data_IF_786509888846
#
_entry.id   IF_786509888846
#
_cell.length_a   1.000
_cell.length_b   1.000
_cell.length_c   1.000
_cell.angle_alpha   90.00
_cell.angle_beta   90.00
_cell.angle_gamma   90.00
#
_symmetry.space_group_name_H-M   'P 1'
#
loop_
_entity.id
_entity.type
_entity.pdbx_description
1 polymer ?
#
# COMPACT_ATOMS: atom_id res chain seq x y z
N UNK A 1 2.29 -13.05 8.97
CA UNK A 1 3.98 -13.05 8.09
C UNK A 1 3.70 -14.70 7.94
N UNK A 2 3.44 -15.07 6.13
CA UNK A 2 3.57 -16.03 5.91
C UNK A 2 4.44 -16.40 5.04
N UNK A 3 5.71 -17.02 5.45
CA UNK A 3 7.00 -17.70 4.55
C UNK A 3 6.46 -18.23 3.19
N UNK A 4 6.56 -18.15 1.87
CA UNK A 4 5.98 -19.28 0.43
C UNK A 4 7.46 -19.24 -0.27
N UNK A 5 7.59 -21.07 0.05
CA UNK A 5 8.56 -21.49 -0.62
C UNK A 5 7.87 -21.62 -2.18
N UNK A 6 8.01 -20.98 -2.96
CA UNK A 6 7.98 -20.95 -4.51
C UNK A 6 9.57 -21.97 -4.65
N UNK A 7 9.04 -23.18 -5.33
CA UNK A 7 9.85 -23.90 -5.58
C UNK A 7 10.88 -23.87 -7.01
N UNK A 8 11.43 -23.01 -6.87
CA UNK A 8 12.74 -22.37 -7.61
C UNK A 8 13.75 -21.06 -7.00
N UNK A 9 13.94 -21.16 -5.98
CA UNK A 9 15.32 -20.60 -6.00
C UNK A 9 15.15 -19.18 -4.94
N UNK A 10 13.89 -18.54 -5.23
CA UNK A 10 13.84 -17.02 -4.89
C UNK A 10 12.79 -17.11 -3.70
N UNK A 11 13.04 -17.23 -2.05
CA UNK A 11 12.59 -16.47 -1.23
C UNK A 11 12.04 -14.80 -1.53
N UNK A 12 10.91 -15.30 -2.35
CA UNK A 12 10.28 -14.01 -2.18
C UNK A 12 9.51 -14.04 -0.74
N UNK A 13 10.18 -13.17 -0.01
CA UNK A 13 9.21 -12.74 1.72
C UNK A 13 8.48 -11.85 0.91
N UNK A 14 6.98 -12.14 1.25
CA UNK A 14 6.04 -10.86 0.82
C UNK A 14 6.17 -9.81 1.47
N UNK A 15 6.66 -8.74 0.93
CA UNK A 15 6.99 -7.37 0.99
C UNK A 15 5.80 -7.46 0.35
N UNK A 16 5.34 -6.31 0.52
CA UNK A 16 4.18 -5.39 -0.20
C UNK A 16 4.52 -4.98 -1.61
N UNK A 17 5.47 -5.42 -2.29
CA UNK A 17 6.25 -5.60 -3.79
C UNK A 17 5.26 -5.96 -4.51
N UNK A 18 4.85 -4.91 -5.27
CA UNK A 18 4.30 -5.25 -6.82
C UNK A 18 5.19 -5.19 -8.00
N UNK A 19 6.17 -4.88 -8.49
CA UNK A 19 6.59 -5.10 -9.34
C UNK A 19 7.87 -6.23 -8.84
N UNK A 20 7.85 -7.29 -9.92
CA UNK A 20 9.04 -8.34 -9.74
C UNK A 20 9.80 -8.13 -11.16
N UNK A 21 10.96 -8.06 -10.79
CA UNK A 21 11.94 -8.25 -11.90
C UNK A 21 12.71 -9.62 -11.70
N UNK A 22 12.96 -10.52 -12.37
CA UNK A 22 13.45 -11.99 -12.11
C UNK A 22 14.25 -11.73 -13.74
N UNK A 23 15.67 -12.56 -13.17
CA UNK A 23 16.87 -12.95 -13.93
C UNK A 23 16.94 -13.98 -14.42
N UNK A 24 16.10 -15.19 -14.03
CA UNK A 24 15.93 -16.50 -14.17
C UNK A 24 15.49 -17.20 -15.74
N UNK A 25 17.03 -18.77 -15.90
CA UNK A 25 16.51 -19.14 -17.01
C UNK A 25 15.24 -19.82 -17.16
N UNK A 26 14.99 -20.32 -18.61
CA UNK A 26 13.58 -20.89 -19.07
C UNK A 26 13.49 -22.26 -18.44
N UNK A 27 13.96 -23.15 -18.00
CA UNK A 27 13.80 -24.24 -17.38
C UNK A 27 13.27 -23.97 -15.65
N UNK A 28 13.92 -22.93 -15.00
CA UNK A 28 13.30 -22.59 -13.57
C UNK A 28 12.11 -21.69 -13.69
N UNK A 29 11.99 -21.07 -14.82
CA UNK A 29 10.84 -20.26 -14.44
C UNK A 29 8.53 -21.45 -14.83
N UNK A 30 8.98 -21.31 -13.39
CA UNK A 30 7.25 -21.78 -13.41
C UNK A 30 6.52 -21.38 -12.96
N UNK A 31 5.27 -20.37 -13.06
CA UNK A 31 4.61 -19.72 -11.83
C UNK A 31 3.43 -20.52 -11.86
N UNK A 32 3.01 -21.39 -11.07
CA UNK A 32 1.75 -21.55 -10.92
C UNK A 32 1.44 -20.56 -9.66
N UNK A 33 0.37 -20.07 -10.07
CA UNK A 33 -0.40 -19.18 -8.67
C UNK A 33 -1.08 -19.95 -8.05
N UNK A 34 -1.38 -19.63 -6.48
CA UNK A 34 -2.31 -20.61 -5.87
C UNK A 34 -3.49 -20.01 -5.56
N UNK A 35 -4.46 -20.94 -5.58
CA UNK A 35 -5.92 -20.82 -6.03
C UNK A 35 -6.62 -19.72 -5.44
N UNK A 36 -6.25 -19.08 -4.47
CA UNK A 36 -6.87 -18.12 -3.33
C UNK A 36 -6.71 -17.02 -3.51
N UNK A 37 -5.95 -16.45 -4.60
CA UNK A 37 -5.82 -15.17 -4.65
C UNK A 37 -5.39 -15.00 -5.69
N UNK A 38 -6.15 -15.60 -6.78
CA UNK A 38 -5.70 -15.29 -8.02
C UNK A 38 -5.38 -13.50 -8.54
N UNK A 39 -6.79 -13.27 -8.45
CA UNK A 39 -7.43 -12.08 -8.82
C UNK A 39 -6.51 -10.77 -8.24
N UNK A 40 -6.40 -11.08 -7.16
CA UNK A 40 -5.59 -9.96 -6.62
C UNK A 40 -3.52 -9.96 -7.11
N UNK A 41 -3.78 -11.50 -7.89
CA UNK A 41 -2.29 -11.93 -8.16
C UNK A 41 -2.45 -10.89 -9.72
N UNK A 42 -3.27 -11.34 -10.46
CA UNK A 42 -3.26 -11.12 -11.66
C UNK A 42 -3.52 -9.35 -11.72
N UNK A 43 -3.79 -8.63 -10.70
CA UNK A 43 -4.48 -7.35 -11.16
C UNK A 43 -3.07 -5.96 -10.80
N UNK A 44 -2.27 -6.82 -9.69
CA UNK A 44 -1.60 -5.92 -8.74
C UNK A 44 -0.78 -6.31 -8.96
N UNK A 45 0.04 -7.17 -9.48
CA UNK A 45 1.67 -7.53 -9.76
C UNK A 45 1.76 -7.82 -11.13
N UNK A 46 3.07 -6.81 -11.41
CA UNK A 46 3.38 -6.76 -12.88
C UNK A 46 4.91 -7.59 -12.95
N UNK A 47 5.33 -8.79 -13.90
CA UNK A 47 6.23 -9.40 -14.30
C UNK A 47 7.02 -8.44 -15.57
N UNK A 48 8.48 -8.89 -15.21
CA UNK A 48 9.54 -8.14 -16.14
C UNK A 48 10.16 -9.84 -16.23
N UNK A 49 10.42 -10.48 -17.09
CA UNK A 49 10.49 -11.51 -17.63
C UNK A 49 11.95 -11.27 -18.92
N UNK A 50 13.10 -12.26 -19.07
CA UNK A 50 14.00 -12.51 -19.73
C UNK A 50 13.53 -12.62 -21.21
N UNK A 51 14.38 -11.93 -22.09
CA UNK A 51 14.09 -12.18 -23.49
C UNK A 51 14.20 -13.29 -24.17
N UNK A 52 14.74 -14.12 -23.30
CA UNK A 52 14.89 -16.23 -24.30
C UNK A 52 13.48 -16.66 -23.90
N UNK A 53 12.53 -16.07 -23.27
CA UNK A 53 11.08 -16.58 -22.86
C UNK A 53 10.48 -15.87 -24.51
N UNK A 54 10.85 -14.76 -25.19
CA UNK A 54 9.74 -14.57 -25.90
C UNK A 54 10.41 -15.50 -27.34
N UNK A 55 11.62 -16.25 -27.26
CA UNK A 55 11.85 -17.19 -28.40
C UNK A 55 11.18 -18.15 -28.81
N UNK A 56 10.32 -18.96 -27.67
CA UNK A 56 9.79 -20.07 -27.71
C UNK A 56 8.51 -19.84 -27.23
N UNK A 57 7.68 -19.63 -27.74
CA UNK A 57 6.07 -18.95 -27.87
C UNK A 57 5.28 -19.65 -26.85
N UNK A 58 5.61 -21.24 -26.73
CA UNK A 58 5.07 -22.07 -26.49
C UNK A 58 6.18 -22.77 -25.14
N UNK A 59 6.69 -21.77 -24.66
CA UNK A 59 7.31 -22.47 -23.66
C UNK A 59 6.57 -22.83 -21.98
N UNK A 60 5.80 -22.46 -22.03
CA UNK A 60 4.92 -22.39 -20.79
C UNK A 60 3.74 -23.96 -21.13
N UNK A 61 3.53 -24.00 -22.03
CA UNK A 61 2.68 -25.02 -21.62
C UNK A 61 3.44 -26.64 -21.66
N UNK A 62 4.34 -26.72 -21.13
CA UNK A 62 5.16 -27.70 -20.94
C UNK A 62 5.03 -28.05 -19.66
N UNK A 63 3.92 -28.24 -19.01
CA UNK A 63 3.77 -28.61 -17.15
C UNK A 63 4.07 -29.80 -16.54
N UNK A 64 5.54 -30.56 -17.50
CA UNK A 64 5.98 -31.72 -16.80
C UNK A 64 6.53 -30.93 -15.59
N UNK A 65 6.08 -31.71 -14.01
CA UNK A 65 6.55 -31.32 -12.48
C UNK A 65 6.33 -29.97 -11.81
N UNK A 66 4.96 -29.54 -12.07
CA UNK A 66 4.17 -28.30 -11.80
C UNK A 66 3.06 -28.60 -10.99
N UNK A 67 1.81 -28.01 -10.22
CA UNK A 67 0.69 -28.77 -9.30
C UNK A 67 -0.04 -27.86 -10.45
N UNK A 68 -0.06 -26.72 -11.28
CA UNK A 68 -1.09 -25.89 -12.13
C UNK A 68 -1.88 -26.81 -13.20
N UNK A 69 -2.69 -26.00 -13.92
CA UNK A 69 -3.27 -26.28 -15.40
C UNK A 69 -2.29 -25.10 -16.16
N UNK A 70 -2.44 -25.66 -17.75
CA UNK A 70 -2.48 -24.90 -18.54
C UNK A 70 -2.92 -23.72 -18.92
N UNK A 71 -4.42 -23.78 -18.40
CA UNK A 71 -5.30 -22.34 -18.49
C UNK A 71 -4.80 -21.53 -17.05
N UNK A 72 -4.69 -22.24 -16.32
CA UNK A 72 -4.59 -21.57 -15.15
C UNK A 72 -3.17 -20.35 -15.43
N UNK A 73 -2.15 -21.24 -15.91
CA UNK A 73 -0.84 -20.72 -16.01
C UNK A 73 -1.16 -19.74 -17.24
N UNK A 74 -1.20 -19.56 -18.19
CA UNK A 74 -1.89 -19.13 -19.48
C UNK A 74 -2.47 -17.50 -18.51
N UNK A 75 -3.43 -17.58 -17.60
CA UNK A 75 -4.04 -16.70 -16.83
C UNK A 75 -3.35 -15.84 -16.46
N UNK A 76 -1.84 -16.42 -15.58
CA UNK A 76 -0.88 -15.83 -14.63
C UNK A 76 0.02 -15.31 -15.65
N UNK A 77 0.13 -15.77 -16.73
CA UNK A 77 1.34 -14.97 -17.60
C UNK A 77 0.57 -13.40 -18.41
N UNK A 78 -0.59 -13.76 -18.65
CA UNK A 78 -1.26 -12.32 -19.01
C UNK A 78 -0.80 -11.11 -18.81
N UNK A 79 -0.09 -10.84 -19.32
CA UNK A 79 0.12 -9.20 -19.46
C UNK A 79 1.61 -9.04 -18.44
N UNK A 80 2.13 -9.87 -19.11
CA UNK A 80 3.85 -9.64 -18.42
C UNK A 80 4.40 -8.92 -19.36
N UNK A 81 5.58 -8.08 -19.23
CA UNK A 81 6.57 -7.67 -20.04
C UNK A 81 7.70 -8.43 -20.14
N UNK A 82 8.45 -8.47 -21.33
CA UNK A 82 9.82 -8.88 -21.97
C UNK A 82 10.19 -8.02 -22.56
N UNK A 83 11.50 -7.71 -22.46
CA UNK A 83 12.64 -6.90 -22.64
C UNK A 83 13.89 -7.68 -24.24
N UNK A 84 14.26 -7.54 -24.67
CA UNK A 84 14.61 -8.13 -26.13
C UNK A 84 15.54 -6.92 -26.72
N UNK A 85 16.43 -7.47 -27.64
CA UNK A 85 17.55 -6.85 -28.65
C UNK A 85 16.45 -6.65 -30.09
N UNK A 86 16.37 -5.41 -30.63
CA UNK A 86 15.63 -5.63 -31.90
C UNK A 86 16.46 -5.89 -32.88
N UNK A 87 15.89 -7.19 -33.97
CA UNK A 87 16.66 -8.01 -34.53
C UNK A 87 17.10 -7.18 -35.81
N UNK A 88 16.09 -6.16 -36.15
CA UNK A 88 16.09 -4.94 -37.26
C UNK A 88 16.05 -3.63 -36.83
N UNK A 89 16.61 -3.04 -37.97
CA UNK A 89 16.29 -1.71 -37.79
C UNK A 89 14.29 -1.72 -37.82
N UNK A 90 13.93 -0.36 -37.55
CA UNK A 90 12.08 0.19 -37.52
C UNK A 90 11.80 0.77 -39.17
N UNK A 91 13.19 1.57 -39.39
CA UNK A 91 13.21 1.97 -41.10
C UNK A 91 13.40 0.58 -41.72
N UNK A 92 12.59 0.32 -42.26
CA UNK A 92 12.49 -0.50 -43.54
C UNK A 92 13.17 -0.41 -45.09
N UNK A 93 12.90 0.65 -45.02
CA UNK A 93 13.25 1.46 -46.47
C UNK A 93 14.35 2.40 -46.78
N UNK A 94 15.29 2.05 -45.39
CA UNK A 94 16.48 2.73 -45.45
C UNK A 94 17.33 1.67 -45.81
N UNK A 95 18.43 2.39 -46.86
CA UNK A 95 19.50 2.50 -47.83
C UNK A 95 20.63 1.60 -46.61
N UNK A 96 21.13 0.65 -47.12
CA UNK A 96 22.25 0.02 -45.92
C UNK A 96 24.12 0.37 -46.80
N UNK A 97 24.98 -0.04 -45.95
CA UNK A 97 26.30 0.17 -47.04
C UNK A 97 26.29 -1.21 -47.80
N UNK A 98 25.26 -2.18 -48.40
CA UNK A 98 25.19 -3.31 -49.73
C UNK A 98 24.72 -2.69 -50.41
N UNK A 99 23.64 -1.22 -50.99
CA UNK A 99 23.47 -0.32 -51.18
C UNK A 99 21.56 -1.46 -51.37
N UNK A 100 21.08 -1.93 -50.41
CA UNK A 100 20.06 -2.75 -50.20
C UNK A 100 18.80 -1.91 -49.46
N UNK A 101 17.66 -1.86 -49.39
CA UNK A 101 17.02 -1.67 -48.31
C UNK A 101 16.78 -2.96 -46.76
N UNK A 102 16.55 -2.57 -45.77
CA UNK A 102 16.42 -2.91 -44.43
C UNK A 102 15.45 -4.26 -44.81
N UNK A 103 14.26 -4.16 -45.58
CA UNK A 103 13.54 -4.99 -45.58
C UNK A 103 13.97 -6.05 -47.13
N UNK A 104 14.41 -5.12 -48.20
CA UNK A 104 15.08 -6.42 -48.78
C UNK A 104 16.05 -7.62 -48.49
N UNK A 105 17.00 -7.06 -47.80
CA UNK A 105 18.30 -8.19 -46.66
C UNK A 105 17.17 -8.57 -45.68
N UNK A 106 16.29 -8.31 -45.22
CA UNK A 106 15.71 -9.09 -44.09
C UNK A 106 15.11 -10.33 -45.21
N UNK A 107 14.03 -10.08 -46.01
CA UNK A 107 13.51 -11.14 -47.06
C UNK A 107 14.42 -12.11 -47.70
N UNK A 108 15.87 -11.41 -47.84
CA UNK A 108 16.72 -12.33 -48.47
C UNK A 108 17.33 -13.22 -47.80
N UNK A 109 17.69 -13.05 -46.46
CA UNK A 109 17.75 -13.57 -45.04
C UNK A 109 17.04 -14.49 -44.30
N UNK A 110 15.66 -14.11 -44.79
CA UNK A 110 14.20 -14.98 -44.35
C UNK A 110 14.31 -15.97 -45.43
N UNK A 111 14.09 -15.90 -47.23
CA UNK A 111 13.76 -16.23 -48.17
C UNK A 111 14.80 -17.34 -48.23
N UNK A 112 16.25 -17.55 -48.03
CA UNK A 112 17.09 -18.84 -48.13
C UNK A 112 16.98 -19.93 -47.02
N UNK A 113 16.19 -19.58 -46.22
CA UNK A 113 15.76 -21.25 -44.89
C UNK A 113 15.09 -21.81 -45.34
N UNK A 114 16.01 -23.12 -45.30
CA UNK A 114 15.71 -24.48 -45.29
C UNK A 114 14.84 -24.74 -44.26
N UNK A 115 14.71 -26.28 -43.31
CA UNK A 115 13.84 -26.34 -41.95
C UNK A 115 14.78 -25.92 -40.73
N UNK A 116 15.37 -25.54 -40.80
CA UNK A 116 16.01 -24.72 -39.61
C UNK A 116 15.14 -24.12 -38.63
N UNK A 117 15.06 -23.37 -37.43
CA UNK A 117 14.36 -22.61 -36.93
C UNK A 117 14.82 -21.28 -36.91
N UNK A 118 13.84 -20.11 -36.77
CA UNK A 118 14.24 -19.00 -37.04
C UNK A 118 15.19 -18.71 -36.05
N UNK A 119 16.45 -18.23 -36.18
CA UNK A 119 17.65 -17.74 -35.85
C UNK A 119 16.88 -15.72 -35.57
N UNK A 120 17.16 -15.30 -34.38
CA UNK A 120 17.07 -13.73 -34.23
C UNK A 120 18.44 -13.30 -34.70
N UNK A 121 19.66 -13.97 -34.31
CA UNK A 121 20.44 -13.17 -34.61
C UNK A 121 21.28 -12.90 -35.85
N UNK A 122 20.44 -13.27 -37.09
CA UNK A 122 20.82 -13.33 -38.99
C UNK A 122 21.33 -11.70 -38.71
N UNK A 123 20.62 -10.31 -38.49
CA UNK A 123 20.71 -9.51 -38.82
C UNK A 123 22.13 -9.05 -38.06
N UNK A 124 22.45 -8.99 -36.97
CA UNK A 124 23.60 -9.29 -35.99
C UNK A 124 24.73 -10.11 -36.80
N UNK A 125 24.76 -11.03 -37.41
CA UNK A 125 25.76 -11.73 -37.60
C UNK A 125 26.37 -11.16 -39.27
N UNK A 126 25.00 -10.44 -39.65
CA UNK A 126 24.85 -9.78 -41.58
C UNK A 126 26.62 -8.49 -40.73
N UNK A 127 25.84 -7.85 -39.81
CA UNK A 127 26.28 -6.53 -39.59
C UNK A 127 27.96 -6.45 -39.16
N UNK A 128 27.70 -8.02 -38.05
CA UNK A 128 29.51 -8.38 -37.50
C UNK A 128 30.36 -8.86 -39.03
N UNK A 129 29.99 -9.48 -40.31
CA UNK A 129 30.66 -9.30 -41.10
C UNK A 129 31.19 -8.30 -41.71
N UNK A 130 30.08 -7.29 -42.23
CA UNK A 130 30.72 -5.86 -42.93
C UNK A 130 31.67 -5.14 -41.66
N UNK A 131 31.10 -5.36 -39.94
CA UNK A 131 32.16 -4.73 -39.46
C UNK A 131 33.65 -4.90 -39.70
N UNK A 132 33.84 -6.48 -39.66
CA UNK A 132 34.99 -6.64 -39.99
C UNK A 132 35.56 -6.63 -40.98
N UNK A 133 34.59 -6.80 -42.38
CA UNK A 133 35.30 -6.34 -43.28
C UNK A 133 35.88 -4.90 -43.57
N UNK A 134 35.05 -3.90 -42.85
CA UNK A 134 35.80 -2.82 -42.90
C UNK A 134 36.88 -2.53 -42.00
N UNK A 135 36.64 -3.37 -40.87
CA UNK A 135 37.98 -2.73 -40.03
C UNK A 135 39.32 -3.52 -40.66
N UNK A 136 39.35 -4.89 -41.31
CA UNK A 136 40.05 -5.08 -42.03
C UNK A 136 40.50 -4.73 -43.52
N UNK A 137 39.71 -3.58 -43.80
CA UNK A 137 40.15 -2.75 -45.24
C UNK A 137 40.87 -1.56 -44.60
N UNK A 138 40.26 -0.91 -43.14
CA UNK A 138 41.30 0.20 -42.69
C UNK A 138 42.47 -0.03 -42.22
N UNK A 139 42.81 -1.32 -41.55
CA UNK A 139 43.78 -2.06 -41.28
C UNK A 139 45.11 -2.07 -42.55
N UNK A 140 44.13 -2.69 -43.57
CA UNK A 140 45.06 -2.93 -45.04
C UNK A 140 45.42 -1.45 -45.75
N UNK A 141 44.75 -0.67 -45.44
CA UNK A 141 44.70 1.11 -45.84
C UNK A 141 46.15 1.69 -45.09
N UNK A 142 45.70 1.12 -43.90
CA UNK A 142 46.92 1.44 -42.95
C UNK A 142 47.93 1.39 -43.29
N UNK A 143 48.34 0.28 -43.78
CA UNK A 143 49.36 -0.38 -43.82
C UNK A 143 50.17 -0.44 -45.21
N UNK A 144 49.25 -0.27 -46.02
CA UNK A 144 49.25 0.86 -47.46
C UNK A 144 49.93 2.14 -47.54
N UNK A 145 49.94 2.73 -46.56
CA UNK A 145 50.22 3.93 -46.56
C UNK A 145 51.74 4.12 -46.14
N UNK A 146 51.90 3.61 -44.72
CA UNK A 146 53.05 3.23 -44.05
C UNK A 146 54.07 2.57 -44.76
N UNK A 147 53.97 1.23 -45.30
CA UNK A 147 54.53 0.53 -45.93
C UNK A 147 54.86 0.46 -47.44
N UNK A 148 53.76 0.85 -48.17
CA UNK A 148 53.65 0.53 -49.49
C UNK A 148 53.18 -1.12 -49.82
N UNK A 149 52.82 -1.78 -49.21
CA UNK A 149 52.42 -3.35 -49.45
C UNK A 149 51.14 -3.67 -49.25
N UNK A 150 50.40 -4.27 -50.14
CA UNK A 150 49.09 -5.18 -49.57
C UNK A 150 49.62 -6.33 -48.99
N UNK A 151 49.43 -5.85 -47.55
CA UNK A 151 49.94 -6.99 -46.62
C UNK A 151 49.25 -8.58 -46.65
N UNK A 152 49.78 -9.34 -46.70
CA UNK A 152 49.23 -10.63 -46.01
C UNK A 152 50.12 -11.14 -45.12
N UNK A 153 49.57 -11.37 -43.86
CA UNK A 153 50.48 -11.82 -43.48
C UNK A 153 51.23 -12.96 -42.82
N UNK A 154 52.13 -12.70 -42.44
CA UNK A 154 53.00 -14.55 -42.50
C UNK A 154 53.42 -14.85 -41.03
N UNK A 155 51.92 -15.97 -40.72
CA UNK A 155 51.10 -15.38 -39.28
C UNK A 155 52.39 -16.56 -38.35
N UNK A 156 53.41 -16.65 -38.70
CA UNK A 156 54.39 -17.54 -37.99
C UNK A 156 55.05 -16.75 -36.58
N UNK A 157 54.60 -15.76 -36.51
CA UNK A 157 55.05 -15.04 -35.05
C UNK A 157 54.09 -14.74 -34.08
N UNK A 158 54.20 -14.81 -32.96
CA UNK A 158 53.60 -14.42 -31.65
C UNK A 158 53.70 -12.55 -31.09
N UNK A 159 54.37 -11.90 -31.50
CA UNK A 159 54.75 -10.64 -31.84
C UNK A 159 53.87 -9.43 -32.71
N UNK A 160 53.92 -9.81 -33.99
CA UNK A 160 53.55 -9.54 -34.83
C UNK A 160 51.76 -9.47 -35.31
N UNK A 161 51.36 -10.73 -34.47
CA UNK A 161 49.71 -10.78 -33.78
C UNK A 161 49.55 -9.79 -32.68
N UNK A 162 50.47 -9.85 -31.09
CA UNK A 162 49.73 -8.66 -30.33
C UNK A 162 49.85 -7.13 -30.98
N UNK A 163 50.91 -7.03 -31.93
CA UNK A 163 50.35 -5.65 -32.85
C UNK A 163 48.73 -5.19 -33.70
N UNK A 164 48.93 -6.76 -34.23
CA UNK A 164 47.49 -6.35 -35.87
C UNK A 164 46.83 -6.64 -34.61
N UNK A 165 46.22 -7.11 -33.81
CA UNK A 165 45.16 -7.46 -33.06
C UNK A 165 45.16 -5.97 -32.18
N UNK A 166 45.91 -5.46 -31.83
CA UNK A 166 45.97 -3.90 -30.93
C UNK A 166 45.19 -2.95 -32.09
N UNK A 167 46.11 -2.75 -33.24
CA UNK A 167 45.77 -2.25 -34.58
C UNK A 167 43.72 -2.54 -34.94
N UNK A 168 43.85 -3.61 -35.36
CA UNK A 168 42.33 -4.96 -35.33
C UNK A 168 41.53 -3.53 -34.42
N UNK A 169 41.51 -3.73 -33.30
CA UNK A 169 40.64 -3.67 -32.40
C UNK A 169 40.69 -1.77 -32.40
N UNK A 170 41.70 -0.83 -32.52
CA UNK A 170 41.34 0.30 -32.77
C UNK A 170 40.60 0.60 -34.25
N UNK A 171 40.99 -0.16 -35.03
CA UNK A 171 40.32 0.00 -36.21
C UNK A 171 38.66 -0.42 -35.94
N UNK A 172 38.06 -1.08 -35.22
CA UNK A 172 36.92 -1.60 -35.00
C UNK A 172 36.54 -0.68 -34.03
N UNK A 173 37.13 0.25 -32.98
CA UNK A 173 36.60 0.88 -32.63
C UNK A 173 36.12 2.50 -32.91
N UNK A 174 36.47 2.55 -34.51
CA UNK A 174 36.85 4.03 -35.09
C UNK A 174 35.75 3.56 -36.64
N UNK A 175 35.14 2.22 -36.53
CA UNK A 175 34.34 2.00 -37.42
C UNK A 175 32.96 2.51 -37.32
N UNK A 176 32.58 3.13 -38.67
CA UNK A 176 31.35 2.96 -38.55
C UNK A 176 30.12 3.10 -39.80
N UNK A 177 29.15 2.72 -40.30
CA UNK A 177 28.46 2.38 -41.14
C UNK A 177 27.46 2.41 -40.83
N UNK A 178 25.97 1.98 -42.01
CA UNK A 178 24.66 2.35 -41.82
C UNK A 178 24.57 0.40 -42.19
N UNK A 179 24.59 -0.02 -41.50
CA UNK A 179 23.71 -1.77 -41.60
C UNK A 179 22.16 -2.22 -41.68
N UNK A 180 22.10 -3.68 -41.56
CA UNK A 180 20.81 -3.72 -41.48
C UNK A 180 19.86 -3.48 -39.86
N UNK A 181 20.67 -3.55 -39.04
CA UNK A 181 20.50 -3.46 -37.10
C UNK A 181 20.27 -2.43 -36.78
N UNK A 182 20.61 -1.33 -37.76
CA UNK A 182 20.59 -0.05 -37.38
C UNK A 182 19.34 0.91 -36.98
N UNK A 183 20.01 2.41 -35.77
CA UNK A 183 19.42 3.05 -34.92
C UNK A 183 18.23 3.50 -36.08
N UNK A 184 17.25 4.71 -35.20
CA UNK A 184 16.62 5.53 -35.97
C UNK A 184 16.75 6.65 -36.70
N UNK A 185 18.80 6.91 -36.08
CA UNK A 185 19.17 8.35 -36.39
C UNK A 185 20.57 8.07 -36.50
N UNK A 186 21.25 7.16 -36.38
CA UNK A 186 22.70 6.65 -36.27
C UNK A 186 23.25 5.51 -36.91
N UNK A 187 24.43 5.47 -37.24
CA UNK A 187 24.98 4.16 -37.68
C UNK A 187 25.62 2.97 -36.79
N UNK A 188 25.85 1.62 -37.07
CA UNK A 188 26.52 1.35 -35.82
C UNK A 188 27.59 1.77 -35.63
N UNK A 189 28.07 1.65 -34.19
CA UNK A 189 29.20 2.06 -33.46
C UNK A 189 29.20 0.96 -32.41
N UNK A 190 30.31 1.62 -32.16
CA UNK A 190 31.08 0.21 -30.60
C UNK A 190 31.78 1.40 -29.70
N UNK A 191 31.16 1.15 -28.45
CA UNK A 191 31.23 2.27 -27.54
C UNK A 191 31.84 1.74 -25.88
N UNK A 192 33.35 1.88 -25.96
CA UNK A 192 33.80 0.76 -24.34
C UNK A 192 33.66 -0.65 -24.76
N UNK A 193 33.57 -0.77 -25.94
CA UNK A 193 33.59 -2.19 -26.60
C UNK A 193 31.92 -2.87 -26.34
N UNK A 194 31.11 -2.27 -26.18
CA UNK A 194 30.05 -2.47 -26.47
C UNK A 194 29.36 -2.18 -27.63
N UNK A 195 28.19 -2.78 -28.18
CA UNK A 195 27.61 -2.45 -29.27
C UNK A 195 26.06 -1.61 -28.62
N UNK A 196 25.81 -0.29 -28.51
CA UNK A 196 24.73 0.04 -28.20
C UNK A 196 23.15 -0.13 -29.65
N UNK A 197 22.31 -0.42 -28.71
CA UNK A 197 21.43 -0.99 -29.87
C UNK A 197 20.41 -0.91 -29.26
N UNK A 198 19.01 -0.94 -30.06
CA UNK A 198 17.52 -1.36 -29.68
C UNK A 198 17.10 -2.15 -29.10
N UNK A 199 16.57 -2.04 -27.65
CA UNK A 199 15.98 -2.48 -27.12
C UNK A 199 14.22 -2.46 -27.11
N UNK A 200 13.79 -3.32 -27.68
CA UNK A 200 12.27 -3.87 -27.48
C UNK A 200 11.69 -4.28 -26.03
N UNK A 201 10.85 -3.68 -25.95
CA UNK A 201 9.72 -4.38 -24.77
C UNK A 201 8.57 -4.57 -25.38
N UNK A 202 8.46 -5.79 -25.16
CA UNK A 202 7.28 -6.42 -25.57
C UNK A 202 6.52 -7.15 -24.32
N UNK A 203 4.91 -7.07 -24.59
CA UNK A 203 3.76 -7.51 -23.86
C UNK A 203 3.27 -8.53 -24.41
N UNK A 204 2.86 -9.40 -23.52
CA UNK A 204 1.96 -10.59 -24.09
C UNK A 204 0.47 -10.22 -23.89
N UNK A 205 0.15 -10.64 -24.50
CA UNK A 205 -1.58 -9.84 -24.49
C UNK A 205 -2.34 -11.29 -25.56
N UNK A 206 -3.02 -11.40 -25.14
CA UNK A 206 -4.23 -12.52 -25.95
C UNK A 206 -3.17 -13.63 -26.71
N UNK A 207 -2.52 -14.41 -25.69
CA UNK A 207 -1.95 -15.22 -26.39
C UNK A 207 -0.29 -15.05 -27.40
N UNK A 208 0.01 -13.81 -27.63
CA UNK A 208 1.09 -13.26 -28.53
C UNK A 208 1.49 -11.83 -27.67
N UNK A 209 3.18 -11.91 -28.19
CA UNK A 209 3.83 -10.87 -28.02
C UNK A 209 3.62 -9.43 -28.82
N UNK A 210 2.76 -8.66 -28.45
CA UNK A 210 3.19 -7.19 -29.12
C UNK A 210 3.90 -6.29 -29.10
N UNK A 211 4.50 -5.31 -29.69
CA UNK A 211 5.82 -4.14 -29.06
C UNK A 211 5.23 -3.45 -27.87
N UNK A 212 5.28 -3.23 -27.14
CA UNK A 212 4.75 -2.28 -26.21
C UNK A 212 5.48 -1.25 -26.22
N UNK A 213 6.84 -1.12 -26.36
CA UNK A 213 8.04 0.47 -27.03
C UNK A 213 9.09 -0.03 -27.21
N UNK A 214 10.24 0.96 -27.51
CA UNK A 214 11.24 0.87 -27.98
C UNK A 214 12.24 1.53 -27.43
N UNK A 215 13.18 1.58 -26.71
CA UNK A 215 13.96 1.96 -25.77
C UNK A 215 15.58 2.08 -27.26
N UNK A 216 15.99 3.31 -27.46
CA UNK A 216 17.11 3.99 -27.44
C UNK A 216 18.34 3.85 -27.18
N UNK A 217 19.23 2.80 -26.71
CA UNK A 217 20.26 2.60 -25.87
C UNK A 217 21.38 4.34 -25.98
N UNK A 218 20.93 4.91 -26.67
CA UNK A 218 22.08 6.06 -27.19
C UNK A 218 21.73 7.36 -26.63
N UNK A 219 20.42 7.91 -26.74
CA UNK A 219 20.01 8.98 -26.67
C UNK A 219 18.98 8.70 -24.84
N UNK A 220 19.02 7.65 -24.87
CA UNK A 220 18.27 6.91 -23.51
C UNK A 220 17.01 7.52 -23.55
N UNK A 221 16.20 7.78 -24.82
CA UNK A 221 14.61 7.46 -25.15
C UNK A 221 14.16 6.71 -25.63
N UNK A 222 12.99 6.46 -24.79
CA UNK A 222 11.72 5.47 -24.57
C UNK A 222 11.00 5.93 -25.78
N UNK A 223 10.38 5.04 -26.33
CA UNK A 223 9.42 5.33 -27.27
C UNK A 223 8.35 4.35 -27.50
N UNK A 224 7.06 5.01 -27.07
CA UNK A 224 5.87 3.83 -26.30
C UNK A 224 4.95 3.99 -27.49
N UNK A 225 4.63 2.49 -27.49
CA UNK A 225 3.67 2.29 -29.16
C UNK A 225 1.94 3.01 -28.51
N UNK A 226 1.54 3.99 -29.20
CA UNK A 226 0.41 4.67 -29.22
C UNK A 226 -0.67 3.00 -28.60
N UNK A 227 -0.83 1.41 -29.17
CA UNK A 227 -1.43 0.99 -28.54
C UNK A 227 -1.37 0.35 -27.45
N UNK A 228 -0.56 1.04 -26.15
CA UNK A 228 -0.17 0.93 -24.83
C UNK A 228 -1.10 1.77 -24.03
N UNK A 229 -1.19 2.82 -24.88
CA UNK A 229 -1.81 4.23 -24.00
C UNK A 229 -3.53 3.44 -23.22
N UNK A 230 -4.10 2.66 -23.65
CA UNK A 230 -5.43 2.30 -22.97
C UNK A 230 -4.62 1.62 -21.77
N UNK A 231 -3.64 1.24 -21.85
CA UNK A 231 -3.51 0.08 -19.96
C UNK A 231 -2.72 1.90 -19.31
N UNK A 232 -3.17 1.34 -17.69
CA UNK A 232 -2.64 1.83 -16.97
C UNK A 232 -2.10 1.18 -15.91
N UNK A 233 -0.37 1.55 -15.73
CA UNK A 233 0.12 1.05 -14.48
C UNK A 233 -0.40 0.95 -13.06
N UNK A 234 -0.41 -0.23 -12.68
CA UNK A 234 -0.31 -0.36 -10.77
C UNK A 234 0.29 0.49 -10.45
N UNK A 235 -0.09 1.59 -9.33
CA UNK A 235 0.14 1.74 -8.06
C UNK A 235 1.91 0.94 -7.53
N UNK A 236 2.62 1.26 -7.26
CA UNK A 236 3.81 0.72 -6.27
C UNK A 236 3.52 0.10 -5.03
N UNK A 237 2.62 0.92 -4.21
CA UNK A 237 1.84 0.52 -2.96
C UNK A 237 0.33 1.00 -3.00
N UNK A 238 0.19 0.62 -1.85
CA UNK A 238 -1.62 0.91 -1.27
C UNK A 238 -1.48 2.42 -0.45
N UNK A 239 -3.01 2.79 -1.13
CA UNK A 239 -3.06 4.16 -1.08
C UNK A 239 -3.60 4.15 0.79
N UNK A 240 -3.43 4.31 1.77
CA UNK A 240 -3.90 4.48 3.03
C UNK A 240 -4.98 5.86 3.33
N UNK A 241 -6.05 5.45 3.04
CA UNK A 241 -7.31 6.55 3.30
C UNK A 241 -7.65 6.16 4.89
N UNK A 242 -7.92 7.36 5.60
CA UNK A 242 -7.99 7.51 7.07
C UNK A 242 -9.67 7.84 7.30
N UNK A 243 -10.19 6.99 7.58
CA UNK A 243 -12.02 7.73 7.56
C UNK A 243 -12.29 7.19 8.99
N UNK A 244 -13.37 8.52 9.61
CA UNK A 244 -13.61 8.43 10.67
C UNK A 244 -14.89 7.63 10.96
N UNK A 245 -15.11 6.68 11.88
CA UNK A 245 -16.05 5.87 11.62
C UNK A 245 -16.76 6.39 13.32
N UNK A 246 -18.23 6.44 12.79
CA UNK A 246 -19.01 7.19 13.72
C UNK A 246 -20.33 5.95 14.50
N UNK A 247 -20.99 6.59 15.32
CA UNK A 247 -22.14 5.26 15.83
C UNK A 247 -23.13 6.21 15.00
N UNK A 248 -24.01 5.19 14.37
CA UNK A 248 -25.25 4.80 13.29
C UNK A 248 -26.30 5.98 13.89
N UNK A 249 -26.91 6.43 12.84
CA UNK A 249 -27.79 7.66 12.89
C UNK A 249 -28.92 7.11 13.94
N UNK A 250 -29.40 5.55 13.26
CA UNK A 250 -30.50 4.76 13.05
C UNK A 250 -30.86 4.83 15.10
N UNK A 251 -29.45 4.22 15.87
CA UNK A 251 -29.17 4.32 16.95
C UNK A 251 -29.21 5.30 18.08
N UNK A 252 -28.43 6.09 16.95
CA UNK A 252 -28.71 7.54 17.96
C UNK A 252 -29.85 8.76 18.08
N UNK A 253 -30.71 8.00 17.36
CA UNK A 253 -32.09 8.94 17.01
C UNK A 253 -33.46 8.02 18.34
N UNK A 254 -33.03 6.44 18.19
CA UNK A 254 -33.73 5.31 18.93
C UNK A 254 -33.36 5.82 20.30
N UNK A 255 -31.61 5.63 20.82
CA UNK A 255 -31.72 5.74 22.11
C UNK A 255 -31.91 7.34 22.36
N UNK A 256 -31.99 8.47 21.61
CA UNK A 256 -32.15 9.88 22.36
C UNK A 256 -33.82 9.95 22.66
N UNK A 257 -34.57 9.02 21.75
CA UNK A 257 -36.00 9.67 22.05
C UNK A 257 -36.58 8.74 23.11
N UNK A 258 -36.26 7.40 23.41
CA UNK A 258 -36.08 6.81 24.98
C UNK A 258 -35.52 7.62 25.74
N UNK A 259 -34.40 8.48 25.67
CA UNK A 259 -34.15 9.16 27.07
C UNK A 259 -34.91 10.30 26.76
N UNK A 260 -35.47 11.45 25.81
CA UNK A 260 -37.02 12.40 26.25
C UNK A 260 -37.59 11.65 27.20
N UNK A 261 -38.44 10.18 26.68
CA UNK A 261 -39.75 9.88 27.50
C UNK A 261 -39.29 9.70 28.85
N UNK A 262 -38.18 9.62 28.90
CA UNK A 262 -37.86 9.05 30.24
C UNK A 262 -37.62 10.79 30.99
N UNK A 263 -36.88 11.85 30.20
CA UNK A 263 -36.74 12.83 31.16
C UNK A 263 -38.35 13.59 31.48
N UNK A 264 -39.47 13.37 30.18
CA UNK A 264 -40.49 13.89 30.43
C UNK A 264 -41.23 13.13 31.57
N UNK A 265 -40.93 11.51 31.75
CA UNK A 265 -41.88 10.76 32.93
C UNK A 265 -41.46 11.50 34.60
N UNK A 266 -40.09 11.77 34.21
CA UNK A 266 -39.25 11.93 35.83
C UNK A 266 -39.86 13.53 36.00
N UNK A 267 -39.99 14.46 35.09
CA UNK A 267 -40.31 15.69 35.58
C UNK A 267 -41.90 15.31 35.85
N UNK A 268 -42.97 14.91 35.13
CA UNK A 268 -44.09 14.36 35.67
C UNK A 268 -44.35 13.92 36.98
N UNK A 269 -43.41 12.79 37.64
CA UNK A 269 -43.16 12.46 38.82
C UNK A 269 -42.36 13.31 39.77
N UNK A 270 -41.79 14.19 39.63
CA UNK A 270 -41.08 15.78 40.41
C UNK A 270 -42.20 16.20 40.51
N UNK A 271 -43.11 17.05 39.66
CA UNK A 271 -44.27 17.81 39.55
C UNK A 271 -45.38 17.03 40.56
N UNK A 272 -45.68 16.06 40.37
CA UNK A 272 -46.53 15.06 42.13
C UNK A 272 -45.86 15.23 42.62
N UNK A 273 -44.66 14.84 43.50
CA UNK A 273 -43.76 14.85 44.10
C UNK A 273 -43.81 16.09 45.04
N UNK A 274 -43.76 17.13 44.42
CA UNK A 274 -43.86 18.80 45.00
C UNK A 274 -45.20 18.87 45.21
N UNK A 275 -46.22 18.51 43.93
CA UNK A 275 -47.55 19.10 44.43
C UNK A 275 -47.88 18.42 46.04
N UNK A 276 -48.15 17.24 46.37
CA UNK A 276 -48.59 16.16 47.12
C UNK A 276 -47.72 16.04 48.42
N UNK A 277 -46.85 17.24 48.35
CA UNK A 277 -45.72 16.87 49.08
C UNK A 277 -46.63 16.77 50.74
N UNK A 278 -47.55 17.23 50.73
CA UNK A 278 -47.92 17.16 52.44
C UNK A 278 -48.94 16.21 52.47
N UNK A 279 -49.30 15.35 51.59
CA UNK A 279 -50.30 13.90 52.06
C UNK A 279 -49.78 12.91 53.09
N UNK A 280 -50.09 12.47 53.65
CA UNK A 280 -49.20 11.37 55.01
C UNK A 280 -48.59 10.09 54.36
N UNK A 281 -48.83 9.89 52.95
CA UNK A 281 -47.67 8.41 52.55
C UNK A 281 -46.75 9.06 51.75
N UNK A 282 -47.12 10.26 51.26
CA UNK A 282 -45.46 11.03 50.25
C UNK A 282 -44.61 11.87 51.44
N UNK A 283 -45.25 12.50 52.40
CA UNK A 283 -44.52 12.84 53.83
C UNK A 283 -43.68 11.79 54.63
N UNK A 284 -44.50 10.21 54.50
CA UNK A 284 -43.56 9.12 55.50
C UNK A 284 -42.21 8.89 54.42
N UNK A 285 -42.55 8.83 53.10
CA UNK A 285 -41.57 8.51 52.10
C UNK A 285 -40.21 9.21 52.14
N UNK A 286 -40.32 10.44 52.75
CA UNK A 286 -39.01 11.74 52.78
C UNK A 286 -39.23 12.40 51.14
N UNK A 287 -39.70 13.19 51.21
CA UNK A 287 -40.48 14.20 49.72
C UNK A 287 -38.93 14.90 49.06
N UNK A 288 -38.18 15.25 49.96
CA UNK A 288 -37.05 16.02 49.80
C UNK A 288 -35.78 15.21 49.04
N UNK A 289 -35.86 13.93 49.93
CA UNK A 289 -34.97 13.45 49.43
C UNK A 289 -35.12 12.43 47.60
N UNK A 290 -36.50 11.95 47.56
CA UNK A 290 -37.06 11.58 46.27
C UNK A 290 -36.94 12.77 45.36
N UNK A 291 -37.14 14.15 45.95
CA UNK A 291 -37.06 15.19 44.67
C UNK A 291 -35.14 15.12 44.38
N UNK A 292 -34.32 14.78 45.03
CA UNK A 292 -32.86 14.72 44.47
C UNK A 292 -32.75 13.57 44.12
N UNK A 293 -33.32 12.53 44.21
CA UNK A 293 -32.68 10.89 43.00
C UNK A 293 -33.61 11.38 41.75
N UNK A 294 -35.02 11.63 41.77
CA UNK A 294 -35.46 12.28 40.67
C UNK A 294 -34.25 13.26 39.87
N UNK A 295 -34.17 14.34 40.92
CA UNK A 295 -33.00 15.33 39.62
C UNK A 295 -32.02 14.71 39.28
N UNK A 296 -31.20 13.80 40.19
CA UNK A 296 -30.07 12.66 39.41
C UNK A 296 -30.63 12.02 38.69
N UNK A 297 -31.74 11.27 38.06
CA UNK A 297 -32.24 10.48 36.96
C UNK A 297 -32.52 11.74 36.07
N UNK A 298 -32.64 12.63 35.87
CA UNK A 298 -33.13 13.40 34.96
C UNK A 298 -31.61 13.99 34.53
N UNK A 299 -30.52 14.49 35.16
CA UNK A 299 -29.75 14.03 34.62
C UNK A 299 -28.38 12.92 34.10
N UNK A 300 -28.91 11.86 34.16
CA UNK A 300 -28.45 10.88 33.73
C UNK A 300 -29.19 10.50 32.01
N UNK A 301 -30.20 10.72 32.59
CA UNK A 301 -31.09 11.10 31.00
C UNK A 301 -30.65 11.92 30.25
N UNK A 302 -30.47 12.96 30.11
CA UNK A 302 -29.53 14.20 29.91
C UNK A 302 -28.18 13.57 29.30
N UNK A 303 -27.14 12.86 29.96
CA UNK A 303 -26.02 12.34 29.85
C UNK A 303 -25.96 11.13 28.28
N UNK A 304 -27.27 11.00 28.08
CA UNK A 304 -27.57 9.80 27.43
C UNK A 304 -27.52 9.99 25.70
N UNK A 305 -28.32 11.41 26.05
CA UNK A 305 -28.42 12.47 24.40
C UNK A 305 -26.81 13.07 24.60
N UNK A 306 -26.16 13.69 25.47
CA UNK A 306 -24.75 13.94 25.43
C UNK A 306 -23.75 13.09 24.95
N UNK A 307 -23.90 11.82 25.45
CA UNK A 307 -22.39 10.84 24.75
C UNK A 307 -22.86 10.94 23.21
N UNK A 308 -23.77 10.70 22.85
CA UNK A 308 -24.23 10.58 21.24
C UNK A 308 -23.76 12.06 20.38
N UNK A 309 -23.43 13.12 21.05
CA UNK A 309 -22.69 13.98 20.10
C UNK A 309 -21.54 13.88 19.24
N UNK A 310 -21.02 13.35 18.31
CA UNK A 310 -20.22 13.38 17.93
C UNK A 310 -19.43 14.96 17.22
N UNK A 311 -18.09 14.51 16.46
CA UNK A 311 -17.61 15.32 15.66
C UNK A 311 -18.34 15.79 14.57
N UNK A 312 -19.55 15.24 14.17
CA UNK A 312 -20.56 15.09 13.42
C UNK A 312 -21.10 16.72 13.16
N UNK A 313 -21.40 16.84 14.27
CA UNK A 313 -22.26 17.91 14.74
C UNK A 313 -21.66 19.36 14.96
N UNK A 314 -20.17 18.62 15.84
CA UNK A 314 -19.84 19.86 16.42
C UNK A 314 -17.99 19.82 15.89
N UNK A 315 -17.51 21.16 16.18
CA UNK A 315 -15.69 21.43 15.90
C UNK A 315 -15.20 20.10 16.71
N UNK A 316 -14.45 20.06 16.40
CA UNK A 316 -13.33 19.57 17.12
C UNK A 316 -12.92 19.81 18.20
N UNK A 317 -12.25 21.58 18.67
CA UNK A 317 -12.15 21.95 19.72
C UNK A 317 -13.34 22.12 20.74
N UNK A 318 -14.90 22.52 20.39
CA UNK A 318 -16.11 22.24 20.94
C UNK A 318 -16.31 21.15 21.46
N UNK A 319 -15.88 19.74 20.60
CA UNK A 319 -15.98 18.49 20.69
C UNK A 319 -15.24 17.66 21.56
N UNK A 320 -13.82 18.71 22.57
CA UNK A 320 -13.25 18.41 23.67
C UNK A 320 -13.54 18.99 24.95
N UNK A 321 -14.14 20.55 24.87
CA UNK A 321 -15.22 20.53 25.67
C UNK A 321 -16.52 19.66 26.16
N UNK A 322 -17.10 18.91 25.47
CA UNK A 322 -17.93 18.21 25.57
C UNK A 322 -17.81 17.27 25.89
N UNK A 323 -16.49 16.95 25.68
CA UNK A 323 -16.13 15.86 26.35
C UNK A 323 -16.10 15.46 27.89
N UNK A 324 -15.62 16.67 27.96
CA UNK A 324 -16.00 16.89 30.39
C UNK A 324 -16.71 17.37 30.43
N UNK A 325 -17.82 17.54 29.36
CA UNK A 325 -19.22 18.42 30.09
C UNK A 325 -20.14 16.72 30.57
N UNK A 326 -19.95 15.80 29.89
CA UNK A 326 -20.42 14.23 29.31
C UNK A 326 -20.13 13.78 30.38
N UNK A 327 -18.39 13.87 30.87
CA UNK A 327 -17.95 12.76 32.21
C UNK A 327 -18.67 13.76 33.50
N UNK A 328 -18.47 15.10 33.76
CA UNK A 328 -19.40 15.67 34.81
C UNK A 328 -20.91 15.18 35.07
N UNK A 329 -21.71 15.35 33.75
CA UNK A 329 -23.58 15.18 33.80
C UNK A 329 -24.00 13.13 34.60
N UNK A 330 -22.49 12.91 33.63
CA UNK A 330 -22.91 11.80 33.98
C UNK A 330 -22.26 11.36 35.84
N UNK A 331 -21.52 11.81 36.14
CA UNK A 331 -20.92 11.26 37.61
C UNK A 331 -21.96 12.29 38.63
N UNK A 332 -22.20 13.48 37.74
CA UNK A 332 -22.97 13.97 39.24
C UNK A 332 -24.66 13.54 39.48
N UNK A 333 -25.07 13.25 38.43
CA UNK A 333 -26.08 12.52 37.62
C UNK A 333 -26.40 11.09 38.85
N UNK A 334 -25.34 10.46 38.23
CA UNK A 334 -25.48 8.83 39.38
C UNK A 334 -25.25 9.37 40.94
N UNK A 335 -24.03 10.13 41.21
CA UNK A 335 -23.63 10.05 42.69
C UNK A 335 -24.93 10.86 43.44
N UNK A 336 -25.94 11.69 42.84
CA UNK A 336 -26.86 12.21 43.05
C UNK A 336 -27.88 11.45 43.45
N UNK A 337 -28.47 10.51 42.42
CA UNK A 337 -29.33 9.31 43.13
C UNK A 337 -28.74 8.75 43.77
N UNK A 338 -27.79 7.59 43.68
CA UNK A 338 -27.38 6.58 44.91
C UNK A 338 -27.24 7.45 46.19
N UNK A 339 -26.39 8.20 46.27
CA UNK A 339 -26.39 9.09 47.30
C UNK A 339 -27.41 9.79 48.11
N UNK A 340 -28.74 9.91 47.40
CA UNK A 340 -29.77 9.97 47.99
C UNK A 340 -30.66 9.00 48.58
N UNK A 341 -30.62 7.78 47.40
CA UNK A 341 -30.93 6.60 48.32
C UNK A 341 -30.47 6.39 48.81
N UNK A 342 -28.96 6.14 49.41
CA UNK A 342 -28.04 5.84 50.24
C UNK A 342 -28.38 6.47 51.35
N UNK A 343 -28.39 7.81 51.79
CA UNK A 343 -28.87 8.77 52.43
C UNK A 343 -30.46 8.54 52.93
N UNK A 344 -31.28 7.90 52.30
CA UNK A 344 -32.58 7.21 52.57
C UNK A 344 -33.01 6.04 53.89
N UNK A 345 -31.88 5.13 52.89
CA UNK A 345 -32.04 3.99 53.79
C UNK A 345 -31.07 3.98 55.23
N UNK A 346 -30.12 4.97 55.13
CA UNK A 346 -29.73 5.04 55.95
C UNK A 346 -30.21 6.17 57.52
N UNK A 347 -31.34 6.60 57.02
CA UNK A 347 -31.87 7.37 58.00
C UNK A 347 -33.12 6.04 58.54
N UNK A 348 -33.81 5.33 58.20
CA UNK A 348 -34.22 4.24 58.41
C UNK A 348 -33.38 3.33 59.31
N UNK A 349 -32.42 2.76 58.94
CA UNK A 349 -30.89 1.81 59.88
C UNK A 349 -30.90 2.70 61.38
N UNK A 350 -30.86 4.25 60.94
CA UNK A 350 -30.81 4.74 62.26
C UNK A 350 -31.91 5.14 63.20
N UNK A 351 -33.27 4.93 62.41
CA UNK A 351 -34.21 5.20 63.46
C UNK A 351 -34.61 3.67 63.98
N UNK A 352 -34.17 2.50 63.26
CA UNK A 352 -34.11 1.39 64.18
C UNK A 352 -33.12 0.81 65.14
N UNK A 353 -32.20 1.32 64.65
CA UNK A 353 -30.75 0.84 65.86
C UNK A 353 -31.18 2.06 67.28
N UNK A 354 -32.04 2.96 67.19
CA UNK A 354 -32.32 3.86 68.30
C UNK A 354 -33.07 3.06 69.47
N UNK A 355 -33.10 1.33 70.17
CA UNK A 355 -33.59 1.54 70.85
C UNK A 355 -34.49 1.39 72.29
N UNK A 356 -34.12 2.70 72.37
CA UNK A 356 -34.63 3.53 73.34
C UNK A 356 -35.97 4.71 72.90
N UNK A 357 -36.72 3.74 72.14
CA UNK A 357 -37.61 4.83 71.50
C UNK A 357 -38.07 6.50 71.51
N UNK A 358 -37.18 6.93 72.35
CA UNK A 358 -37.27 8.25 72.41
C UNK A 358 -37.29 8.96 71.24
N UNK A 359 -38.45 10.04 70.74
CA UNK A 359 -38.54 10.34 69.17
C UNK A 359 -37.48 11.29 68.86
N UNK A 360 -36.45 11.00 68.64
CA UNK A 360 -35.21 11.43 67.48
C UNK A 360 -35.81 11.41 66.09
N UNK A 361 -36.55 13.01 65.92
CA UNK A 361 -36.61 13.50 64.90
C UNK A 361 -35.20 14.06 63.90
N UNK A 362 -34.22 13.26 63.42
CA UNK A 362 -33.34 13.48 62.57
C UNK A 362 -34.08 14.51 61.33
N UNK A 363 -33.33 15.99 61.33
CA UNK A 363 -33.92 17.06 60.68
C UNK A 363 -32.60 16.65 59.08
N UNK A 364 -33.64 17.06 58.19
CA UNK A 364 -33.81 16.71 56.89
C UNK A 364 -31.66 17.47 56.39
N UNK A 365 -31.06 18.36 57.24
CA UNK A 365 -30.24 19.05 56.60
C UNK A 365 -29.09 18.12 56.88
N UNK A 366 -29.05 17.09 58.13
CA UNK A 366 -28.26 16.05 58.06
C UNK A 366 -27.99 15.21 57.06
N UNK A 367 -29.07 14.87 56.56
CA UNK A 367 -29.11 14.08 55.12
C UNK A 367 -28.39 14.68 53.99
N UNK A 368 -29.04 15.98 53.65
CA UNK A 368 -28.26 16.99 52.76
C UNK A 368 -26.98 17.15 52.70
N UNK A 369 -26.03 17.12 53.80
CA UNK A 369 -25.14 17.20 54.17
C UNK A 369 -24.44 15.72 53.98
N UNK A 370 -24.89 15.04 54.35
CA UNK A 370 -24.71 13.53 53.80
C UNK A 370 -23.76 13.86 52.24
N UNK A 371 -25.20 13.90 51.43
CA UNK A 371 -25.10 13.55 50.34
C UNK A 371 -24.41 14.52 49.15
N UNK A 372 -24.20 15.75 50.11
CA UNK A 372 -23.55 17.01 49.27
C UNK A 372 -21.74 16.97 50.01
N UNK A 373 -21.46 15.96 50.97
CA UNK A 373 -19.96 15.44 51.07
C UNK A 373 -19.48 14.51 50.07
N UNK A 374 -20.63 13.60 49.92
CA UNK A 374 -20.48 12.23 48.45
C UNK A 374 -19.87 13.10 47.30
N UNK A 375 -20.93 14.20 46.77
CA UNK A 375 -20.92 15.21 45.77
C UNK A 375 -19.83 15.50 45.68
N UNK A 376 -19.34 16.26 46.56
CA UNK A 376 -18.14 17.18 46.74
C UNK A 376 -16.90 16.05 46.89
N UNK A 377 -16.67 15.20 47.17
CA UNK A 377 -15.28 14.18 46.93
C UNK A 377 -15.78 13.51 45.35
N UNK A 378 -16.91 13.42 44.56
CA UNK A 378 -17.28 13.10 43.26
C UNK A 378 -16.56 13.93 42.22
N UNK A 379 -17.15 15.02 42.68
CA UNK A 379 -16.60 16.52 42.17
C UNK A 379 -14.80 16.82 41.79
N UNK A 380 -14.31 16.21 43.25
CA UNK A 380 -12.73 16.24 42.76
C UNK A 380 -12.08 15.36 42.27
N UNK A 381 -12.49 14.09 41.80
CA UNK A 381 -12.25 12.92 41.00
C UNK A 381 -11.61 13.42 39.58
N UNK A 382 -13.12 13.81 38.83
CA UNK A 382 -12.75 14.22 37.37
C UNK A 382 -11.80 15.63 37.45
N UNK A 383 -11.75 16.27 38.71
CA UNK A 383 -10.59 17.79 38.87
C UNK A 383 -9.67 17.05 39.10
N UNK A 384 -9.09 15.81 39.49
CA UNK A 384 -7.62 15.34 39.80
C UNK A 384 -7.28 14.62 38.50
N UNK A 385 -8.17 13.81 37.34
CA UNK A 385 -7.84 13.43 36.47
C UNK A 385 -7.67 14.44 35.21
N UNK A 386 -7.95 15.98 35.28
CA UNK A 386 -7.85 17.01 34.53
C UNK A 386 -6.61 17.64 34.94
N UNK A 387 -5.82 17.49 36.26
CA UNK A 387 -4.36 17.56 36.63
C UNK A 387 -3.43 17.19 35.96
N UNK A 388 -3.43 15.55 35.25
CA UNK A 388 -2.83 14.31 34.49
C UNK A 388 -3.01 14.93 33.06
N UNK A 389 -1.52 15.32 32.21
CA UNK A 389 -1.86 15.36 30.99
C UNK A 389 -2.35 14.22 30.26
N UNK A 390 -3.53 14.64 29.52
CA UNK A 390 -4.43 13.68 28.56
C UNK A 390 -3.86 13.07 27.66
N UNK A 391 -4.28 12.27 27.16
CA UNK A 391 -3.66 11.12 26.08
C UNK A 391 -3.26 11.93 24.41
N UNK A 392 -4.12 12.75 24.17
CA UNK A 392 -3.70 13.72 23.37
C UNK A 392 -2.48 14.95 23.17
N UNK A 393 -1.91 15.09 24.47
CA UNK A 393 -0.67 15.92 24.57
C UNK A 393 0.45 14.68 24.65
N UNK A 394 0.25 13.64 25.00
CA UNK A 394 1.14 12.44 24.91
C UNK A 394 1.16 11.92 23.33
N UNK A 395 0.26 11.64 22.72
CA UNK A 395 -0.06 11.55 21.13
C UNK A 395 0.74 12.58 20.12
N UNK A 396 0.33 13.94 20.57
CA UNK A 396 0.97 15.08 20.18
C UNK A 396 2.76 14.59 20.23
N UNK A 397 3.12 14.74 21.72
CA UNK A 397 4.28 14.63 21.88
C UNK A 397 5.64 13.58 21.22
N UNK A 398 4.78 12.20 20.73
CA UNK A 398 5.11 10.86 20.09
C UNK A 398 4.94 11.64 18.43
N UNK A 399 4.44 12.31 18.22
CA UNK A 399 4.48 12.44 16.76
C UNK A 399 5.61 13.53 16.73
N UNK A 400 5.49 14.79 17.82
CA UNK A 400 7.00 15.54 17.49
C UNK A 400 8.33 14.64 17.33
N UNK A 401 8.27 13.62 18.41
CA UNK A 401 9.69 12.87 18.54
C UNK A 401 9.84 12.16 17.72
N UNK A 402 9.16 11.70 16.62
CA UNK A 402 9.12 10.70 15.29
C UNK A 402 9.80 11.68 14.41
N UNK A 403 8.77 13.03 14.61
CA UNK A 403 9.45 13.89 13.12
C UNK A 403 10.97 14.57 13.81
N UNK A 404 11.46 14.71 14.82
CA UNK A 404 12.74 15.41 15.37
C UNK A 404 13.21 14.21 14.56
N UNK A 405 13.40 12.77 15.10
CA UNK A 405 13.96 11.99 15.20
C UNK A 405 14.67 11.05 12.99
N UNK A 406 13.59 12.08 12.45
CA UNK A 406 13.02 11.69 11.19
C UNK A 406 12.85 9.86 11.15
N UNK A 407 11.97 9.15 11.78
CA UNK A 407 11.69 8.11 11.26
C UNK A 407 10.28 7.90 10.30
N UNK A 408 10.92 7.42 9.32
CA UNK A 408 9.57 7.04 8.45
C UNK A 408 8.76 5.77 8.46
N UNK A 409 9.45 4.61 9.45
CA UNK A 409 8.73 3.44 10.03
C UNK A 409 8.58 3.32 11.50
N UNK A 410 7.84 3.49 12.00
CA UNK A 410 7.29 3.42 13.71
C UNK A 410 6.29 2.47 13.85
N UNK A 411 6.27 1.42 14.22
CA UNK A 411 5.23 0.01 14.62
C UNK A 411 5.13 0.61 15.54
N UNK A 412 3.53 0.55 15.91
CA UNK A 412 2.66 0.52 16.83
C UNK A 412 2.67 -0.25 17.73
N UNK A 413 3.06 -0.91 19.11
CA UNK A 413 2.68 -2.01 19.73
C UNK A 413 1.24 -1.29 20.23
N UNK A 414 -0.46 -2.07 19.51
CA UNK A 414 -0.95 -1.52 20.32
C UNK A 414 -1.81 -3.22 21.11
N UNK A 415 -1.30 -2.89 22.60
CA UNK A 415 -2.44 -4.18 23.09
C UNK A 415 -3.63 -4.44 23.03
N UNK A 416 -4.21 -5.23 22.64
CA UNK A 416 -5.32 -6.07 21.78
C UNK A 416 -6.50 -5.54 22.82
N UNK A 417 -6.65 -4.85 22.31
CA UNK A 417 -8.42 -4.32 22.58
C UNK A 417 -9.78 -5.57 23.59
N UNK A 418 -9.09 -6.69 23.87
CA UNK A 418 -9.91 -7.75 24.09
C UNK A 418 -10.23 -7.22 25.65
N UNK A 419 -11.83 -7.10 25.63
CA UNK A 419 -12.30 -6.25 27.48
C UNK A 419 -11.94 -7.36 28.47
N UNK A 420 -11.21 -8.56 28.30
CA UNK A 420 -11.08 -9.06 29.38
C UNK A 420 -9.48 -8.64 30.51
N UNK A 421 -9.25 -7.82 29.76
CA UNK A 421 -7.69 -7.75 30.18
C UNK A 421 -8.01 -5.86 30.48
N UNK A 422 -9.27 -4.94 30.78
CA UNK A 422 -9.11 -4.18 30.90
C UNK A 422 -10.24 -3.81 32.69
N UNK A 423 -9.37 -4.29 33.08
CA UNK A 423 -9.63 -3.63 34.83
C UNK A 423 -9.00 -3.07 35.44
#
# INVERSE_FOLDING_TARGET
MTTFTLRAGITAVATDTRLNLSQMLVYEFKMCPFQTEMDTFLKNIKHMLPWFLSISCDWWRNVSGVSCTVEELAKAIEGHFAVEFSPYSQRLARLTIANKTVSAIRTELDGRQGSSPESVFKGYVYDGLWTLSLAIEHVAQLHQQRDGITWVPNVSDTEDWTKLSAELLQALSSTSFIGVTVRTQGPVRFENNERLGLVEILQWRNGSYMIAGIYDGTEAILTLNPALRDWTPPLDATVVVRERQYISFVLFIFLSLLAIIGVAIAIFFLIINIRYQNHRYIKMSSPNMNNLIIAGSICTYISVILLGFDTRFVSPDTFVTLCYVKTWVLSLGFTLAFGSMFSKTWRVHLIFKNIRMNKKAIKDYKLFMLVGFIVLVDLMYPTFFRMVPGYQNSNLARCHLIFQFNWTRVGTLKQSDDPRFAL
#
